data_IF_076443711613
#
_entry.id   IF_076443711613
#
_cell.length_a   1.000
_cell.length_b   1.000
_cell.length_c   1.000
_cell.angle_alpha   90.00
_cell.angle_beta   90.00
_cell.angle_gamma   90.00
#
_symmetry.space_group_name_H-M   'P 1'
#
loop_
_entity.id
_entity.type
_entity.pdbx_description
1 polymer ?
#
# COMPACT_ATOMS: atom_id res chain seq x y z
N UNK A 1 -39.54 -35.16 18.36
CA UNK A 1 -40.52 -34.09 17.72
C UNK A 1 -40.88 -33.59 19.31
N UNK A 2 -40.70 -32.39 19.60
CA UNK A 2 -41.12 -31.16 19.78
C UNK A 2 -39.98 -30.07 19.44
N UNK A 3 -40.26 -29.57 18.58
CA UNK A 3 -39.59 -27.64 18.27
C UNK A 3 -40.08 -26.83 19.18
N UNK A 4 -38.73 -26.14 19.81
CA UNK A 4 -39.88 -24.97 20.57
C UNK A 4 -39.19 -24.04 19.46
N UNK A 5 -40.20 -22.63 19.52
CA UNK A 5 -40.14 -21.73 18.67
C UNK A 5 -39.62 -20.87 19.14
N UNK A 6 -38.45 -20.28 18.91
CA UNK A 6 -37.88 -18.94 19.09
C UNK A 6 -38.48 -17.53 19.21
N UNK A 7 -39.15 -16.92 19.64
CA UNK A 7 -39.91 -15.24 19.45
C UNK A 7 -39.47 -14.27 18.52
N UNK A 8 -39.89 -14.27 17.10
CA UNK A 8 -39.07 -13.20 16.04
C UNK A 8 -39.47 -11.78 16.99
N UNK A 9 -38.51 -10.89 16.88
CA UNK A 9 -37.94 -9.49 16.97
C UNK A 9 -38.87 -8.90 15.96
N UNK A 10 -39.45 -7.80 16.49
CA UNK A 10 -40.37 -6.66 15.30
C UNK A 10 -39.50 -5.82 15.12
N UNK A 11 -38.97 -5.65 13.92
CA UNK A 11 -38.43 -4.40 12.92
C UNK A 11 -39.07 -3.34 12.86
N UNK A 12 -38.77 -2.31 13.37
CA UNK A 12 -39.21 -0.95 13.11
C UNK A 12 -38.84 -0.66 11.59
N UNK A 13 -40.68 0.56 11.23
CA UNK A 13 -40.78 0.79 9.70
C UNK A 13 -39.72 1.87 8.99
N UNK A 14 -39.51 1.70 8.14
CA UNK A 14 -39.01 2.50 7.28
C UNK A 14 -39.36 4.24 7.19
N UNK A 15 -38.91 5.09 7.29
CA UNK A 15 -39.35 6.55 6.91
C UNK A 15 -39.01 7.00 5.73
N UNK A 16 -39.88 7.22 4.98
CA UNK A 16 -39.59 8.06 3.58
C UNK A 16 -39.45 9.36 3.66
N UNK A 17 -38.28 9.89 3.51
CA UNK A 17 -38.41 11.86 3.38
C UNK A 17 -38.62 11.88 2.00
N UNK A 18 -40.39 12.08 1.63
CA UNK A 18 -40.47 12.75 0.07
C UNK A 18 -39.78 13.93 0.03
N UNK A 19 -39.59 14.09 -1.51
CA UNK A 19 -38.57 15.17 -2.32
C UNK A 19 -39.32 16.42 -1.88
N UNK A 20 -38.26 17.94 -1.77
CA UNK A 20 -38.56 19.07 -2.30
C UNK A 20 -38.14 19.22 -3.37
N UNK A 21 -38.77 20.21 -4.30
CA UNK A 21 -38.22 20.97 -5.59
C UNK A 21 -37.57 22.05 -6.16
N UNK A 22 -36.52 21.01 -6.94
CA UNK A 22 -35.98 22.01 -8.27
C UNK A 22 -35.00 23.03 -7.88
N UNK A 23 -33.71 23.05 -7.89
CA UNK A 23 -32.81 23.18 -8.33
C UNK A 23 -31.70 23.14 -9.48
N UNK A 24 -32.10 22.70 -11.06
CA UNK A 24 -31.30 22.37 -11.76
C UNK A 24 -30.05 23.21 -12.08
N UNK A 25 -28.59 23.20 -11.68
CA UNK A 25 -27.57 23.56 -12.50
C UNK A 25 -27.20 22.65 -12.81
N UNK A 26 -26.83 22.93 -14.05
CA UNK A 26 -26.29 22.30 -15.28
C UNK A 26 -24.85 21.24 -14.95
N UNK A 27 -25.16 19.97 -15.00
CA UNK A 27 -24.16 19.04 -15.05
C UNK A 27 -23.45 18.93 -16.47
N UNK A 28 -22.51 19.17 -16.86
CA UNK A 28 -22.05 18.65 -18.12
C UNK A 28 -21.12 17.73 -17.50
N UNK A 29 -21.65 16.57 -17.97
CA UNK A 29 -22.11 15.17 -17.66
C UNK A 29 -20.95 14.73 -18.67
N UNK A 30 -19.69 14.08 -18.09
CA UNK A 30 -19.28 13.67 -19.09
C UNK A 30 -19.30 12.09 -18.88
N UNK A 31 -19.72 11.29 -19.57
CA UNK A 31 -20.40 10.30 -19.57
C UNK A 31 -19.22 9.21 -20.03
N UNK A 32 -18.19 9.09 -18.91
CA UNK A 32 -17.23 7.89 -18.82
C UNK A 32 -17.56 6.67 -18.76
N UNK A 33 -17.30 5.98 -19.47
CA UNK A 33 -17.74 4.45 -19.04
C UNK A 33 -18.43 3.75 -17.74
N UNK A 34 -19.03 3.83 -17.07
CA UNK A 34 -19.52 3.24 -15.93
C UNK A 34 -18.80 1.31 -15.73
N UNK A 35 -18.22 0.88 -16.01
CA UNK A 35 -17.79 -0.25 -15.31
C UNK A 35 -17.32 -0.10 -13.92
N UNK A 36 -16.93 -1.41 -13.10
CA UNK A 36 -16.71 -1.51 -11.60
C UNK A 36 -15.04 -0.14 -11.64
N UNK A 37 -15.68 0.80 -10.60
CA UNK A 37 -14.74 1.55 -10.46
C UNK A 37 -13.51 1.02 -10.63
N UNK A 38 -12.68 2.04 -11.70
CA UNK A 38 -11.39 1.17 -11.86
C UNK A 38 -10.55 1.47 -10.60
N UNK A 39 -9.64 0.68 -10.28
CA UNK A 39 -9.22 0.59 -9.44
C UNK A 39 -7.46 1.69 -9.76
N UNK A 40 -7.65 2.51 -8.80
CA UNK A 40 -6.23 3.34 -9.04
C UNK A 40 -4.97 2.68 -8.94
N UNK A 41 -4.03 2.40 -9.90
CA UNK A 41 -2.86 1.35 -10.37
C UNK A 41 -1.67 2.70 -9.86
N UNK A 42 -0.90 2.71 -9.10
CA UNK A 42 0.04 3.65 -8.42
C UNK A 42 1.86 2.37 -8.80
N UNK A 43 2.97 2.87 -9.68
CA UNK A 43 4.19 2.54 -9.50
C UNK A 43 5.05 3.58 -8.69
N UNK A 44 5.77 3.42 -7.85
CA UNK A 44 6.46 4.11 -7.04
C UNK A 44 7.82 3.65 -7.34
N UNK A 45 9.07 3.98 -7.96
CA UNK A 45 10.21 3.74 -8.09
C UNK A 45 11.39 4.28 -7.49
N UNK A 46 12.08 3.64 -6.70
CA UNK A 46 13.13 4.29 -5.82
C UNK A 46 14.70 3.60 -5.76
N UNK A 47 15.07 4.69 -5.63
CA UNK A 47 16.83 4.32 -5.44
C UNK A 47 17.04 2.85 -5.10
N UNK A 48 17.16 3.52 -3.28
CA UNK A 48 17.84 2.62 -2.50
C UNK A 48 16.57 2.25 -1.32
N UNK A 49 16.73 0.76 -0.88
CA UNK A 49 15.92 0.77 0.19
C UNK A 49 15.82 1.67 1.03
N UNK A 50 14.77 2.03 1.28
CA UNK A 50 14.38 3.28 2.83
C UNK A 50 13.61 4.25 1.93
N UNK A 51 13.48 5.14 0.37
CA UNK A 51 13.74 5.68 0.04
C UNK A 51 11.67 6.20 -0.25
N UNK A 52 10.95 4.68 -0.37
CA UNK A 52 10.00 4.30 -0.33
C UNK A 52 9.12 4.79 1.11
N UNK A 53 9.81 4.38 2.10
CA UNK A 53 9.50 4.98 3.73
C UNK A 53 9.64 6.80 3.80
N UNK A 54 11.03 6.96 3.27
CA UNK A 54 11.22 8.48 3.87
C UNK A 54 10.71 9.47 2.73
N UNK A 55 10.26 8.54 1.41
CA UNK A 55 9.71 10.66 0.65
C UNK A 55 8.14 10.03 0.17
N UNK A 56 7.88 8.93 0.38
CA UNK A 56 6.31 8.62 0.02
C UNK A 56 5.72 7.72 0.70
N UNK A 57 6.62 7.07 1.72
CA UNK A 57 5.42 6.41 2.58
C UNK A 57 4.09 6.40 2.81
N UNK A 58 3.88 8.18 3.73
CA UNK A 58 2.58 7.87 3.80
C UNK A 58 1.31 8.57 2.59
N UNK A 59 2.43 8.30 1.39
CA UNK A 59 1.34 8.84 0.21
C UNK A 59 1.11 7.02 -0.12
N UNK A 60 2.49 6.01 -0.14
CA UNK A 60 1.65 4.88 -0.65
C UNK A 60 0.68 4.29 0.56
N UNK A 61 1.02 4.04 1.31
CA UNK A 61 0.32 3.77 2.76
C UNK A 61 -1.34 4.22 2.50
N UNK A 62 -1.37 5.60 2.32
CA UNK A 62 -2.72 6.24 2.03
C UNK A 62 -3.51 5.18 0.76
N UNK A 63 -2.77 5.62 -0.14
CA UNK A 63 -3.11 5.22 -1.48
C UNK A 63 -3.59 3.22 -1.47
N UNK A 64 -3.22 2.39 -0.63
CA UNK A 64 -2.80 1.48 -0.14
C UNK A 64 -4.59 1.44 0.28
N UNK A 65 -4.72 2.40 1.21
CA UNK A 65 -6.00 2.19 2.35
C UNK A 65 -7.26 2.78 1.41
N UNK A 66 -6.59 2.95 0.48
CA UNK A 66 -8.10 3.80 -0.55
C UNK A 66 -8.58 2.72 -1.22
N UNK A 67 -7.56 1.77 -1.36
CA UNK A 67 -7.86 0.36 -2.35
C UNK A 67 -7.01 0.56 -3.58
N UNK A 68 -6.27 1.26 -4.04
CA UNK A 68 -5.31 1.29 -4.76
C UNK A 68 -4.56 0.25 -5.02
N UNK A 69 -4.07 -0.09 -5.82
CA UNK A 69 -2.93 -1.28 -6.38
C UNK A 69 -1.72 -0.55 -6.65
N UNK A 70 -1.08 -0.57 -5.37
CA UNK A 70 0.54 0.03 -5.09
C UNK A 70 1.80 -0.87 -5.57
N UNK A 71 2.74 -0.73 -6.30
CA UNK A 71 4.05 -1.30 -6.18
C UNK A 71 5.14 -0.31 -6.16
N UNK A 72 5.91 -1.02 -5.76
CA UNK A 72 6.91 -0.11 -5.69
C UNK A 72 8.72 -0.91 -6.28
N UNK A 73 9.17 -0.78 -6.61
CA UNK A 73 10.16 -1.03 -7.34
C UNK A 73 11.53 0.08 -7.03
N UNK A 74 12.34 -1.00 -6.34
CA UNK A 74 13.80 -0.26 -5.95
C UNK A 74 14.68 -0.50 -6.87
N UNK A 75 15.55 0.19 -7.38
CA UNK A 75 17.05 0.22 -8.13
C UNK A 75 18.00 -0.50 -7.68
N UNK A 76 18.62 -0.33 -6.56
CA UNK A 76 19.69 -1.20 -5.89
C UNK A 76 19.58 -1.72 -4.76
N UNK A 77 20.14 -2.95 -3.91
CA UNK A 77 20.45 -2.95 -2.77
C UNK A 77 20.81 -2.68 -1.66
N UNK A 78 21.39 -0.71 -1.89
CA UNK A 78 22.10 -0.46 -1.28
C UNK A 78 23.25 -0.75 -0.53
N UNK A 79 24.22 -1.63 -1.44
CA UNK A 79 25.52 -2.04 -0.82
C UNK A 79 26.33 -1.58 0.01
N UNK A 80 26.33 -0.26 -0.65
CA UNK A 80 27.23 0.89 -0.16
C UNK A 80 26.93 1.91 0.63
N UNK A 81 25.40 1.44 1.50
CA UNK A 81 24.65 2.29 2.03
C UNK A 81 25.80 2.44 3.81
N UNK A 82 25.87 3.18 4.54
CA UNK A 82 26.41 3.85 6.01
C UNK A 82 25.46 3.07 6.69
N UNK A 83 26.05 1.97 7.45
CA UNK A 83 25.25 1.49 8.88
C UNK A 83 25.44 2.29 9.80
N UNK A 84 24.71 1.91 10.56
CA UNK A 84 24.52 2.98 12.13
C UNK A 84 24.59 1.93 12.85
N UNK A 85 25.68 2.51 14.23
CA UNK A 85 25.61 1.45 15.41
C UNK A 85 26.77 0.19 14.50
N UNK A 86 27.26 -0.43 16.13
CA UNK A 86 28.20 -1.44 16.05
C UNK A 86 27.51 -2.96 15.38
N UNK A 87 26.49 -2.80 15.90
CA UNK A 87 26.01 -4.46 15.59
C UNK A 87 26.52 -5.01 14.28
N UNK A 88 25.51 -3.73 12.90
CA UNK A 88 25.60 -4.54 11.92
C UNK A 88 26.47 -3.99 10.97
N UNK A 89 27.90 -3.22 11.67
CA UNK A 89 29.03 -2.53 10.95
C UNK A 89 29.61 -3.60 10.44
N UNK A 90 29.78 -5.04 10.66
CA UNK A 90 30.28 -6.10 9.85
C UNK A 90 29.90 -6.13 8.30
N UNK A 91 28.68 -5.72 8.10
CA UNK A 91 27.74 -5.83 7.23
C UNK A 91 28.57 -5.15 6.05
N UNK A 92 29.17 -3.64 6.72
CA UNK A 92 29.18 -2.71 4.96
C UNK A 92 30.38 -3.33 4.08
N UNK A 93 30.36 -2.80 3.05
CA UNK A 93 31.54 -2.88 2.43
C UNK A 93 32.76 -2.28 2.70
N UNK A 94 33.00 -1.24 3.92
CA UNK A 94 34.33 -0.67 4.14
C UNK A 94 34.01 -1.42 5.48
N UNK A 95 35.74 -2.41 5.21
CA UNK A 95 36.12 -2.90 6.82
C UNK A 95 35.06 -4.19 7.13
N UNK A 96 33.89 -4.28 6.24
CA UNK A 96 33.60 -5.35 6.63
C UNK A 96 33.17 -6.57 5.38
N UNK A 97 32.15 -7.19 5.17
CA UNK A 97 32.05 -8.52 4.52
C UNK A 97 30.93 -8.19 3.11
N UNK A 98 30.94 -6.77 3.17
CA UNK A 98 29.63 -6.47 2.21
C UNK A 98 28.43 -7.29 1.55
N UNK A 99 27.92 -7.52 2.31
CA UNK A 99 26.45 -8.21 2.70
C UNK A 99 25.21 -7.19 3.37
N UNK A 100 25.87 -6.32 3.16
CA UNK A 100 24.49 -5.18 3.71
C UNK A 100 23.41 -5.18 2.58
N UNK A 101 23.84 -5.56 1.77
CA UNK A 101 22.61 -5.01 0.46
C UNK A 101 21.16 -6.57 0.51
N UNK A 102 22.12 -7.89 0.96
CA UNK A 102 21.14 -8.53 0.84
C UNK A 102 20.75 -8.66 2.47
N UNK A 103 20.96 -7.87 3.30
CA UNK A 103 20.50 -7.74 4.77
C UNK A 103 19.18 -6.43 4.49
N UNK A 104 19.28 -5.71 3.40
CA UNK A 104 18.84 -4.72 3.39
C UNK A 104 17.25 -5.16 2.99
N UNK A 105 17.10 -6.42 1.95
CA UNK A 105 16.28 -6.70 1.47
C UNK A 105 15.12 -6.92 2.24
N UNK A 106 15.45 -7.75 3.78
CA UNK A 106 14.69 -8.00 4.79
C UNK A 106 14.41 -7.16 5.28
N UNK A 107 15.23 -5.47 5.35
CA UNK A 107 14.34 -4.71 6.06
C UNK A 107 13.31 -3.71 5.45
N UNK A 108 13.55 -3.66 3.91
CA UNK A 108 12.51 -3.45 2.62
C UNK A 108 11.14 -4.28 2.90
N UNK A 109 11.10 -5.57 3.22
CA UNK A 109 10.32 -6.51 2.94
C UNK A 109 9.60 -5.91 4.26
N UNK A 110 9.69 -5.87 5.34
CA UNK A 110 9.47 -5.24 6.55
C UNK A 110 8.66 -3.98 6.60
N UNK A 111 9.12 -2.99 6.20
CA UNK A 111 8.80 -1.57 5.63
C UNK A 111 7.45 -1.37 5.04
N UNK A 112 7.52 -2.40 3.44
CA UNK A 112 6.72 -2.53 2.78
C UNK A 112 5.34 -3.37 3.45
N UNK A 113 5.47 -3.89 4.09
CA UNK A 113 4.48 -4.56 4.91
C UNK A 113 3.83 -3.91 6.09
N UNK A 114 4.69 -2.87 6.87
CA UNK A 114 4.28 -1.75 7.23
C UNK A 114 3.26 -0.58 6.75
N UNK A 115 3.69 -0.42 5.39
CA UNK A 115 2.69 0.28 4.65
C UNK A 115 1.43 0.11 4.20
N UNK A 116 1.35 -1.48 4.28
CA UNK A 116 0.34 -2.19 3.70
C UNK A 116 -0.12 -3.01 2.63
N UNK A 117 1.68 -3.06 1.97
CA UNK A 117 1.76 -3.07 0.51
C UNK A 117 2.07 -4.63 0.22
N UNK A 118 2.46 -5.34 -1.15
CA UNK A 118 3.04 -6.68 -1.04
C UNK A 118 4.15 -6.51 -0.55
N UNK A 119 4.87 -7.78 0.46
CA UNK A 119 5.90 -7.66 1.20
C UNK A 119 7.31 -8.31 0.19
N UNK A 120 6.67 -8.40 -0.85
CA UNK A 120 7.56 -9.10 -1.35
C UNK A 120 8.24 -7.99 -2.36
N UNK A 121 9.45 -7.82 -2.15
CA UNK A 121 10.17 -6.11 -2.80
C UNK A 121 10.65 -6.45 -4.33
N UNK A 122 10.02 -5.65 -5.30
CA UNK A 122 10.82 -5.94 -6.89
C UNK A 122 12.07 -4.90 -6.75
N UNK A 123 13.49 -5.41 -7.80
CA UNK A 123 14.40 -4.63 -7.72
C UNK A 123 14.02 -4.73 -9.54
N UNK A 124 14.98 -3.37 -10.34
CA UNK A 124 14.99 -3.40 -11.14
C UNK A 124 15.97 -3.87 -11.66
N UNK A 125 15.59 -5.00 -12.43
CA UNK A 125 16.75 -5.91 -13.16
C UNK A 125 16.83 -7.32 -12.46
N UNK A 126 15.85 -7.84 -11.47
CA UNK A 126 16.57 -8.38 -10.35
C UNK A 126 17.38 -8.23 -9.52
N UNK A 127 17.89 -9.29 -8.06
CA UNK A 127 18.47 -9.38 -7.65
C UNK A 127 19.73 -9.52 -8.02
N UNK A 128 20.70 -8.38 -7.64
CA UNK A 128 22.10 -8.66 -8.48
C UNK A 128 23.12 -8.33 -9.66
N UNK A 129 21.69 -7.73 -9.93
CA UNK A 129 21.44 -7.37 -11.81
C UNK A 129 23.14 -6.11 -12.17
#
# INVERSE_FOLDING_TARGET
>A
MTAVTKPQRHQPADVDHATGPGRSAGSTDHDGPSGPAERLRVLAVHAHPDDESLWTGLTLAKLARLGAEVQVVTCTLGEEGEVIGEKYQPLAVAGGNGMLGGYRIAELQRALAQLGLAAEPTFLGGVGG
#
